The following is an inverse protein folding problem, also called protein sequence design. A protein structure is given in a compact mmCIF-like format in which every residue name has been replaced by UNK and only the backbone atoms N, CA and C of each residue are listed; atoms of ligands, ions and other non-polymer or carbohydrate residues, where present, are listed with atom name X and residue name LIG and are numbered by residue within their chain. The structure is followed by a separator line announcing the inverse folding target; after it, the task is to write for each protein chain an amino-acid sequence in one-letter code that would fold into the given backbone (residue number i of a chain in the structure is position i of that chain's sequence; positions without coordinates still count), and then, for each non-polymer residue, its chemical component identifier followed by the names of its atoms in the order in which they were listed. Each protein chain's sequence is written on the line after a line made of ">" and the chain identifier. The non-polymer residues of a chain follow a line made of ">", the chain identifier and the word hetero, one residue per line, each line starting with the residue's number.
data_IF_847308196461
#
_entry.id   IF_847308196461
#
_cell.length_a   1.000
_cell.length_b   1.000
_cell.length_c   1.000
_cell.angle_alpha   90.00
_cell.angle_beta   90.00
_cell.angle_gamma   90.00
#
_symmetry.space_group_name_H-M   'P 1'
#
loop_
_entity.id
_entity.type
_entity.pdbx_description
1 polymer ?
#
# COMPACT_ATOMS: atom_id res chain seq x y z
N UNK A 1 34.06 -2.32 43.56
CA UNK A 1 32.97 -1.65 44.19
C UNK A 1 33.50 -0.51 42.84
N UNK A 2 33.75 -0.41 41.77
CA UNK A 2 34.35 0.23 40.70
C UNK A 2 33.30 1.16 39.97
N UNK A 3 32.67 2.24 40.20
CA UNK A 3 31.88 3.31 39.29
C UNK A 3 32.71 3.58 38.17
N UNK A 4 32.42 2.54 36.96
CA UNK A 4 33.45 3.57 35.66
C UNK A 4 32.01 4.05 34.93
N UNK A 5 31.94 5.02 35.02
CA UNK A 5 31.46 6.02 34.34
C UNK A 5 30.02 5.81 33.06
N UNK A 6 28.68 6.25 34.06
CA UNK A 6 27.55 6.11 33.16
C UNK A 6 27.26 7.17 32.15
N UNK A 7 28.84 7.67 31.35
CA UNK A 7 28.84 9.28 30.42
C UNK A 7 29.10 8.44 29.03
N UNK A 8 29.62 7.56 28.94
CA UNK A 8 29.90 6.50 27.94
C UNK A 8 29.74 6.10 26.94
N UNK A 9 27.84 5.29 27.63
CA UNK A 9 26.98 4.71 26.95
C UNK A 9 26.30 5.46 26.51
N UNK A 10 25.71 6.77 26.81
CA UNK A 10 24.90 8.30 26.28
C UNK A 10 25.39 8.68 24.72
N UNK A 11 27.03 8.90 24.79
CA UNK A 11 27.10 9.09 23.45
C UNK A 11 27.45 8.01 22.30
N UNK A 12 27.63 7.23 22.36
CA UNK A 12 27.12 5.80 21.25
C UNK A 12 25.73 5.66 20.49
N UNK A 13 24.53 6.81 21.38
CA UNK A 13 23.23 6.60 20.75
C UNK A 13 22.83 8.18 19.61
N UNK A 14 23.54 8.62 19.77
CA UNK A 14 23.40 9.80 18.47
C UNK A 14 23.82 9.74 17.16
N UNK A 15 24.72 8.47 17.02
CA UNK A 15 25.67 8.86 15.69
C UNK A 15 24.77 7.35 14.71
N UNK A 16 23.70 6.57 15.14
CA UNK A 16 22.88 5.31 14.13
C UNK A 16 21.23 6.13 14.29
N UNK A 17 20.85 7.46 14.25
CA UNK A 17 20.14 7.88 14.30
C UNK A 17 19.87 8.89 12.70
N UNK A 18 20.71 9.29 12.32
CA UNK A 18 20.85 9.83 10.99
C UNK A 18 20.66 9.73 9.55
N UNK A 19 21.58 8.29 9.83
CA UNK A 19 21.96 7.53 8.39
C UNK A 19 20.75 6.41 8.44
N UNK A 20 19.83 6.33 9.00
CA UNK A 20 18.50 5.01 8.73
C UNK A 20 17.37 5.68 8.01
N UNK A 21 17.24 7.34 8.25
CA UNK A 21 16.16 7.58 7.22
C UNK A 21 16.75 8.69 6.09
N UNK A 22 17.22 8.59 5.34
CA UNK A 22 17.66 8.96 4.06
C UNK A 22 18.10 8.05 3.43
N UNK A 23 17.36 7.22 3.23
CA UNK A 23 17.45 6.12 2.76
C UNK A 23 15.61 5.04 1.94
N UNK A 24 15.10 5.87 1.83
CA UNK A 24 13.62 5.76 1.36
C UNK A 24 13.11 6.91 1.19
N UNK A 25 13.61 7.92 0.37
CA UNK A 25 13.14 8.64 -0.93
C UNK A 25 13.38 9.36 -1.60
N UNK A 26 13.08 8.95 -2.96
CA UNK A 26 13.53 9.08 -4.40
C UNK A 26 14.41 7.72 -4.89
N UNK A 27 13.52 6.84 -4.79
CA UNK A 27 13.44 5.57 -6.55
C UNK A 27 12.29 6.31 -6.93
N UNK A 28 12.99 7.52 -7.77
CA UNK A 28 12.40 8.16 -8.51
C UNK A 28 12.31 7.07 -10.10
N UNK A 29 11.82 6.37 -10.57
CA UNK A 29 12.04 5.02 -11.37
C UNK A 29 12.87 6.33 -12.19
N UNK A 30 14.05 6.43 -12.61
CA UNK A 30 14.50 7.09 -13.59
C UNK A 30 14.80 5.42 -14.63
N UNK A 31 13.64 5.63 -16.30
CA UNK A 31 14.00 4.24 -16.61
C UNK A 31 14.83 4.92 -17.52
N UNK A 32 16.13 3.76 -18.16
CA UNK A 32 17.57 4.27 -18.52
C UNK A 32 16.60 4.30 -20.21
N UNK A 33 17.53 5.66 -20.70
CA UNK A 33 16.85 5.87 -21.87
C UNK A 33 18.23 5.26 -22.76
N UNK A 34 17.23 3.99 -23.08
CA UNK A 34 18.03 3.03 -23.93
C UNK A 34 17.73 3.34 -25.77
N UNK A 35 18.55 3.95 -26.44
CA UNK A 35 18.93 3.52 -27.26
C UNK A 35 17.76 4.08 -28.51
N UNK A 36 17.91 5.19 -29.07
CA UNK A 36 17.55 5.65 -30.64
C UNK A 36 18.19 5.01 -31.76
N UNK A 37 17.43 4.68 -32.71
CA UNK A 37 18.01 3.61 -34.23
C UNK A 37 16.86 2.67 -33.78
N UNK A 38 15.88 2.30 -34.20
CA UNK A 38 15.45 2.10 -35.82
C UNK A 38 14.21 1.99 -35.95
N UNK A 39 13.76 3.03 -36.85
CA UNK A 39 12.50 3.62 -37.77
C UNK A 39 11.86 2.40 -37.97
N UNK A 40 10.93 2.07 -37.52
CA UNK A 40 10.08 1.22 -37.99
C UNK A 40 8.32 1.38 -37.71
N UNK A 41 7.88 1.94 -38.61
CA UNK A 41 5.94 2.06 -38.87
C UNK A 41 5.73 0.90 -38.10
N UNK A 42 4.80 0.58 -37.30
CA UNK A 42 3.66 -0.20 -36.82
C UNK A 42 2.70 0.89 -35.88
N UNK A 43 1.66 1.56 -36.60
CA UNK A 43 0.58 2.27 -35.65
C UNK A 43 -0.19 1.31 -35.00
N UNK A 44 0.39 1.15 -33.64
CA UNK A 44 -0.27 0.57 -32.64
C UNK A 44 -1.21 1.51 -32.11
N UNK A 45 -2.06 1.23 -32.28
CA UNK A 45 -3.03 2.47 -31.23
C UNK A 45 -2.80 2.50 -29.42
N UNK A 46 -2.77 3.35 -29.62
CA UNK A 46 -2.34 3.61 -28.19
C UNK A 46 -3.71 3.50 -27.28
N UNK A 47 -4.39 2.82 -27.28
CA UNK A 47 -6.03 2.36 -26.91
C UNK A 47 -6.23 3.28 -25.72
N UNK A 48 -7.25 4.29 -25.78
CA UNK A 48 -8.04 4.77 -24.53
C UNK A 48 -7.47 4.09 -23.28
N UNK A 49 -6.72 4.94 -22.38
CA UNK A 49 -6.38 4.23 -20.70
C UNK A 49 -7.52 4.54 -20.25
N UNK A 50 -8.88 5.09 -20.62
CA UNK A 50 -9.91 5.01 -19.52
C UNK A 50 -10.65 4.29 -19.12
N UNK A 51 -10.91 3.89 -17.59
CA UNK A 51 -11.64 2.80 -17.71
C UNK A 51 -12.79 2.82 -17.72
N UNK A 52 -13.71 1.27 -17.93
CA UNK A 52 -14.85 1.23 -18.88
C UNK A 52 -16.04 2.25 -18.26
N UNK A 53 -16.72 3.26 -18.84
CA UNK A 53 -17.78 3.68 -18.72
C UNK A 53 -18.85 3.18 -17.79
N UNK A 54 -19.18 3.86 -16.86
CA UNK A 54 -20.52 2.99 -15.79
C UNK A 54 -20.95 3.88 -15.48
N UNK A 55 -22.56 4.04 -15.35
CA UNK A 55 -23.52 4.59 -14.25
C UNK A 55 -23.15 4.74 -13.02
N UNK A 56 -23.61 6.13 -12.29
CA UNK A 56 -23.29 6.73 -10.79
C UNK A 56 -23.97 5.35 -10.02
N UNK A 57 -25.20 5.02 -10.43
CA UNK A 57 -25.60 4.11 -9.62
C UNK A 57 -24.15 2.59 -8.99
N UNK A 58 -24.23 2.44 -10.26
CA UNK A 58 -22.92 1.27 -10.25
C UNK A 58 -21.70 2.03 -9.87
N UNK A 59 -20.93 2.92 -9.50
CA UNK A 59 -20.04 3.36 -8.93
C UNK A 59 -20.29 3.57 -7.74
N UNK A 60 -21.44 4.00 -6.99
CA UNK A 60 -21.71 3.79 -5.66
C UNK A 60 -22.05 2.73 -5.20
N UNK A 61 -22.62 1.32 -5.72
CA UNK A 61 -22.60 0.30 -5.38
C UNK A 61 -20.67 -0.30 -5.12
N UNK A 62 -20.18 -0.14 -6.33
CA UNK A 62 -18.66 -0.73 -6.13
C UNK A 62 -17.74 0.15 -4.86
N UNK A 63 -18.09 1.43 -4.99
CA UNK A 63 -17.53 2.09 -3.72
C UNK A 63 -18.09 1.40 -2.91
N UNK A 64 -19.00 1.21 -2.49
CA UNK A 64 -19.83 1.04 -1.12
C UNK A 64 -19.00 -0.75 -0.56
N UNK A 65 -19.12 -1.91 -1.75
CA UNK A 65 -18.73 -2.86 -1.71
C UNK A 65 -17.63 -2.70 -1.63
N UNK A 66 -16.48 -1.78 -2.50
CA UNK A 66 -15.01 -1.53 -1.79
C UNK A 66 -14.74 -1.77 -0.15
N UNK A 67 -15.60 -0.29 0.44
CA UNK A 67 -15.45 0.46 1.92
C UNK A 67 -15.88 -0.82 2.91
N UNK A 68 -16.57 -1.60 2.40
CA UNK A 68 -16.91 -2.75 2.96
C UNK A 68 -15.90 -4.12 3.11
N UNK A 69 -15.04 -4.02 2.07
CA UNK A 69 -14.19 -5.12 2.21
C UNK A 69 -12.36 -4.65 3.16
N UNK A 70 -12.89 -4.27 4.37
CA UNK A 70 -11.97 -4.25 5.69
C UNK A 70 -12.11 -4.98 6.26
N UNK A 71 -10.64 -5.37 7.15
CA UNK A 71 -10.38 -5.95 8.10
C UNK A 71 -11.01 -5.47 9.08
N UNK A 72 -11.30 -6.16 9.98
CA UNK A 72 -11.85 -6.07 11.62
C UNK A 72 -10.96 -5.19 12.55
N UNK A 73 -11.43 -3.84 13.16
CA UNK A 73 -10.59 -2.86 13.93
C UNK A 73 -10.03 -3.73 15.53
N UNK A 74 -8.85 -3.54 15.43
CA UNK A 74 -8.24 -4.11 16.77
C UNK A 74 -8.75 -3.67 18.02
N UNK A 75 -9.25 -2.39 18.03
CA UNK A 75 -10.21 -2.53 19.54
C UNK A 75 -11.21 -3.39 19.88
N UNK A 76 -12.09 -3.49 18.74
CA UNK A 76 -13.34 -4.28 18.56
C UNK A 76 -12.97 -5.67 18.98
N UNK A 77 -11.73 -6.32 18.75
CA UNK A 77 -11.64 -7.60 19.19
C UNK A 77 -11.13 -7.74 21.06
N UNK A 78 -10.85 -6.64 21.30
CA UNK A 78 -10.28 -6.17 22.84
C UNK A 78 -11.23 -5.88 23.75
N UNK A 79 -12.56 -5.76 22.94
CA UNK A 79 -14.02 -5.76 23.97
C UNK A 79 -14.58 -7.14 24.35
N UNK A 80 -14.83 -7.16 25.55
CA UNK A 80 -14.96 -8.22 26.85
C UNK A 80 -16.31 -8.79 25.80
N UNK A 81 -16.56 -9.95 26.54
CA UNK A 81 -17.79 -10.57 25.76
C UNK A 81 -18.25 -10.43 24.19
N UNK A 82 -16.55 -10.36 23.44
CA UNK A 82 -16.90 -10.35 21.90
C UNK A 82 -16.51 -11.31 21.20
N UNK A 83 -17.56 -12.55 20.40
CA UNK A 83 -17.69 -13.39 19.50
C UNK A 83 -16.82 -13.29 18.33
N UNK A 84 -16.92 -11.95 17.82
CA UNK A 84 -16.11 -11.73 16.32
C UNK A 84 -14.85 -11.75 16.38
N UNK A 85 -13.96 -12.43 15.65
CA UNK A 85 -12.79 -12.42 15.34
C UNK A 85 -12.46 -11.56 14.19
N UNK A 86 -13.02 -12.14 13.60
CA UNK A 86 -12.91 -11.75 11.72
C UNK A 86 -14.03 -11.30 11.06
N UNK A 87 -13.71 -10.57 9.99
CA UNK A 87 -15.04 -10.39 9.17
C UNK A 87 -15.12 -11.46 7.94
N UNK A 88 -16.41 -11.91 8.22
CA UNK A 88 -16.92 -13.22 7.76
C UNK A 88 -17.36 -12.76 6.32
N UNK A 89 -17.68 -11.72 6.18
CA UNK A 89 -18.36 -11.26 4.56
C UNK A 89 -17.08 -10.60 4.09
N UNK A 90 -15.94 -11.07 4.37
CA UNK A 90 -14.81 -10.33 3.46
C UNK A 90 -14.68 -10.87 2.41
N UNK A 91 -14.51 -10.26 0.88
CA UNK A 91 -14.30 -10.80 -0.33
C UNK A 91 -12.67 -10.16 -1.00
N UNK A 92 -12.70 -11.52 -1.45
CA UNK A 92 -11.62 -11.60 -2.54
C UNK A 92 -12.08 -11.40 -4.33
N UNK A 93 -11.36 -10.48 -5.20
CA UNK A 93 -12.43 -10.65 -6.04
C UNK A 93 -12.18 -11.41 -6.86
N UNK A 94 -10.85 -12.24 -6.81
CA UNK A 94 -10.92 -13.67 -7.67
C UNK A 94 -11.73 -14.55 -7.16
N UNK A 95 -11.89 -14.61 -6.28
CA UNK A 95 -12.87 -16.52 -5.72
C UNK A 95 -14.45 -15.92 -6.12
N UNK A 96 -14.81 -14.55 -5.67
CA UNK A 96 -16.16 -14.08 -5.45
C UNK A 96 -16.34 -13.11 -6.50
N UNK A 97 -17.35 -13.38 -7.21
CA UNK A 97 -17.38 -11.56 -8.07
C UNK A 97 -18.87 -11.42 -7.16
N UNK A 98 -19.04 -9.65 -7.80
CA UNK A 98 -20.06 -9.23 -7.35
C UNK A 98 -21.39 -9.28 -7.56
N UNK A 99 -21.90 -9.94 -8.81
CA UNK A 99 -22.69 -10.09 -9.57
C UNK A 99 -23.73 -8.70 -9.94
N UNK A 100 -23.44 -7.62 -10.29
CA UNK A 100 -23.40 -6.15 -10.35
C UNK A 100 -23.83 -5.66 -11.96
#
# INVERSE_FOLDING_TARGET
>A
MVWEDAETTRSRRKNERSLLLHRISNSRRQIPNGTLETEGSSSGDVESRFPSNKSFIIKRKLGKKQKQNRPLPNWCRMRTDNKIRYNAKRRHWRRTKLGL
#
